data_IF_921755325573
#
_entry.id   IF_921755325573
#
_cell.length_a   1.000
_cell.length_b   1.000
_cell.length_c   1.000
_cell.angle_alpha   90.00
_cell.angle_beta   90.00
_cell.angle_gamma   90.00
#
_symmetry.space_group_name_H-M   'P 1'
#
loop_
_entity.id
_entity.type
_entity.pdbx_description
1 polymer ?
#
# COMPACT_ATOMS: atom_id res chain seq x y z
N UNK A 1 -13.08 54.73 -32.71
CA UNK A 1 -13.11 53.98 -34.17
C UNK A 1 -12.65 52.20 -34.01
N UNK A 2 -14.05 51.62 -33.75
CA UNK A 2 -13.83 49.99 -34.14
C UNK A 2 -12.79 48.99 -33.96
N UNK A 3 -12.68 48.19 -33.06
CA UNK A 3 -13.58 46.85 -33.20
C UNK A 3 -12.49 45.99 -33.73
N UNK A 4 -11.95 45.39 -32.51
CA UNK A 4 -11.86 43.33 -33.02
C UNK A 4 -11.07 42.44 -32.05
N UNK A 5 -12.64 42.21 -30.86
CA UNK A 5 -12.84 41.26 -29.97
C UNK A 5 -12.19 40.02 -30.48
N UNK A 6 -11.48 39.03 -30.31
CA UNK A 6 -10.98 37.61 -30.94
C UNK A 6 -11.63 36.85 -29.78
N UNK A 7 -13.24 36.02 -30.34
CA UNK A 7 -13.51 34.94 -29.73
C UNK A 7 -12.91 34.08 -29.15
N UNK A 8 -12.06 33.86 -28.10
CA UNK A 8 -12.01 31.89 -27.90
C UNK A 8 -13.11 31.14 -27.80
N UNK A 9 -13.74 30.65 -28.13
CA UNK A 9 -14.76 29.55 -27.82
C UNK A 9 -14.05 28.41 -27.19
N UNK A 10 -14.10 27.97 -26.00
CA UNK A 10 -13.29 27.16 -25.21
C UNK A 10 -14.70 25.65 -25.38
N UNK A 11 -14.45 25.45 -26.16
CA UNK A 11 -14.96 23.99 -26.33
C UNK A 11 -14.81 23.18 -25.37
N UNK A 12 -15.09 23.03 -23.74
CA UNK A 12 -15.22 21.87 -23.10
C UNK A 12 -16.02 20.82 -23.29
N UNK A 13 -15.30 19.72 -24.24
CA UNK A 13 -15.94 18.35 -24.47
C UNK A 13 -15.60 17.89 -22.72
N UNK A 14 -16.43 17.68 -22.59
CA UNK A 14 -17.09 16.70 -21.13
C UNK A 14 -16.77 14.99 -21.82
N UNK A 15 -15.01 15.07 -21.86
CA UNK A 15 -15.26 13.33 -22.46
C UNK A 15 -16.00 12.72 -21.59
N UNK A 16 -16.91 12.10 -21.28
CA UNK A 16 -18.16 11.04 -20.92
C UNK A 16 -16.54 9.51 -20.69
N UNK A 17 -15.80 9.63 -19.97
CA UNK A 17 -15.17 8.45 -20.52
C UNK A 17 -15.87 7.45 -19.62
N UNK A 18 -16.69 6.65 -20.22
CA UNK A 18 -17.27 5.19 -19.98
C UNK A 18 -16.34 4.64 -19.79
N UNK A 19 -15.34 4.45 -18.34
CA UNK A 19 -15.07 3.24 -17.55
C UNK A 19 -16.01 2.26 -17.61
N UNK A 20 -15.93 1.39 -18.91
CA UNK A 20 -16.23 0.24 -18.68
C UNK A 20 -16.36 -0.33 -17.19
N UNK A 21 -17.27 -0.30 -16.45
CA UNK A 21 -17.24 -1.26 -15.46
C UNK A 21 -17.51 -2.54 -16.09
N UNK A 22 -16.77 -3.13 -16.37
CA UNK A 22 -16.52 -4.48 -16.47
C UNK A 22 -16.82 -5.02 -15.43
N UNK A 23 -18.03 -5.86 -14.78
CA UNK A 23 -17.50 -5.68 -13.22
C UNK A 23 -16.55 -7.04 -13.18
N UNK A 24 -15.75 -6.62 -12.11
CA UNK A 24 -14.55 -7.40 -11.49
C UNK A 24 -14.90 -7.54 -9.96
N UNK A 25 -16.25 -8.09 -10.15
CA UNK A 25 -17.11 -8.38 -8.80
C UNK A 25 -16.56 -9.89 -9.09
N UNK A 26 -16.59 -10.95 -7.76
CA UNK A 26 -16.30 -12.26 -7.62
C UNK A 26 -17.79 -12.77 -8.06
N UNK A 27 -17.49 -13.36 -9.10
CA UNK A 27 -18.44 -14.43 -9.54
C UNK A 27 -19.81 -15.22 -8.85
N UNK A 28 -18.83 -15.92 -7.86
CA UNK A 28 -19.31 -16.12 -6.46
C UNK A 28 -19.04 -16.04 -5.18
N UNK A 29 -19.79 -15.51 -4.38
CA UNK A 29 -19.18 -14.87 -2.78
C UNK A 29 -19.11 -16.63 -2.22
N UNK A 30 -17.89 -16.96 -1.46
CA UNK A 30 -17.90 -18.30 -1.03
C UNK A 30 -17.78 -17.95 0.40
N UNK A 31 -18.95 -18.63 1.40
CA UNK A 31 -18.67 -18.45 2.91
C UNK A 31 -17.62 -19.33 3.01
N UNK A 32 -16.84 -18.74 4.53
CA UNK A 32 -15.83 -19.14 5.22
C UNK A 32 -16.26 -19.39 6.54
N UNK A 33 -16.40 -20.43 7.26
CA UNK A 33 -16.93 -20.79 8.38
C UNK A 33 -18.20 -20.41 9.13
N UNK A 34 -19.02 -19.83 7.92
CA UNK A 34 -19.76 -18.80 8.56
C UNK A 34 -21.17 -19.47 7.33
N UNK A 35 -22.39 -19.00 7.33
CA UNK A 35 -23.41 -19.09 6.46
C UNK A 35 -23.57 -18.03 5.91
N UNK A 36 -23.79 -17.89 4.44
CA UNK A 36 -24.49 -16.45 3.81
C UNK A 36 -25.62 -16.78 2.97
N UNK A 37 -26.21 -15.74 3.17
CA UNK A 37 -27.30 -15.74 1.85
C UNK A 37 -27.18 -14.36 0.86
N UNK A 38 -28.10 -14.67 -0.23
CA UNK A 38 -27.73 -13.36 -0.87
C UNK A 38 -28.93 -12.76 -1.59
N UNK A 39 -29.65 -11.55 -1.25
CA UNK A 39 -30.83 -11.12 -1.28
C UNK A 39 -30.86 -10.62 -3.07
N UNK A 40 -31.95 -10.58 -3.58
CA UNK A 40 -32.48 -9.86 -4.61
C UNK A 40 -31.84 -8.64 -4.56
N UNK A 41 -31.10 -7.46 -4.39
CA UNK A 41 -30.77 -5.94 -4.28
C UNK A 41 -28.92 -6.11 -4.01
N UNK A 42 -28.89 -7.54 -3.98
CA UNK A 42 -27.34 -7.93 -3.89
C UNK A 42 -26.55 -7.61 -2.14
N UNK A 43 -27.32 -7.43 -1.35
CA UNK A 43 -27.24 -7.72 0.16
C UNK A 43 -26.49 -8.98 0.29
N UNK A 44 -25.41 -9.03 0.84
CA UNK A 44 -24.99 -10.40 0.98
C UNK A 44 -25.09 -10.05 2.65
N UNK A 45 -26.17 -11.07 3.58
CA UNK A 45 -26.22 -11.53 5.03
C UNK A 45 -25.53 -12.99 5.54
N UNK A 46 -24.29 -12.51 6.24
CA UNK A 46 -23.48 -13.54 6.63
C UNK A 46 -23.39 -13.32 8.51
N UNK A 47 -23.74 -14.65 8.82
CA UNK A 47 -23.85 -15.35 10.33
C UNK A 47 -22.29 -15.95 10.23
N UNK A 48 -21.45 -15.85 11.21
CA UNK A 48 -20.40 -17.08 11.43
C UNK A 48 -20.72 -17.73 12.13
N UNK A 49 -20.17 -18.61 12.52
CA UNK A 49 -20.00 -20.62 13.22
C UNK A 49 -18.89 -20.60 13.91
N UNK A 50 -19.28 -20.82 15.27
CA UNK A 50 -19.05 -20.32 16.70
C UNK A 50 -17.35 -20.21 16.63
N UNK A 51 -17.04 -19.42 17.25
CA UNK A 51 -15.50 -19.11 17.88
C UNK A 51 -14.34 -18.76 16.81
N UNK A 52 -14.91 -18.89 15.46
CA UNK A 52 -13.59 -18.71 14.45
C UNK A 52 -13.47 -17.33 14.26
N UNK A 53 -12.30 -16.42 14.64
CA UNK A 53 -11.71 -15.56 13.67
C UNK A 53 -11.22 -15.53 12.50
N UNK A 54 -11.67 -15.09 11.50
CA UNK A 54 -11.90 -14.90 10.35
C UNK A 54 -13.05 -15.56 9.62
N UNK A 55 -13.99 -15.80 10.48
CA UNK A 55 -15.25 -16.42 9.93
C UNK A 55 -15.94 -15.17 8.54
N UNK A 56 -16.40 -15.67 7.60
CA UNK A 56 -16.64 -14.62 7.12
C UNK A 56 -17.10 -14.98 5.56
N UNK A 57 -17.22 -14.56 4.26
CA UNK A 57 -16.73 -14.88 3.27
C UNK A 57 -15.54 -14.20 2.10
N UNK A 58 -15.49 -15.21 1.24
CA UNK A 58 -14.11 -14.74 0.55
C UNK A 58 -15.04 -14.97 -0.89
N UNK A 59 -13.97 -14.27 -1.62
CA UNK A 59 -14.31 -14.08 -3.11
C UNK A 59 -12.87 -14.24 -4.26
N UNK A 60 -12.69 -13.84 -5.28
CA UNK A 60 -11.61 -13.95 -6.47
C UNK A 60 -12.35 -12.78 -7.14
N UNK A 61 -11.07 -12.15 -7.26
CA UNK A 61 -11.41 -11.06 -8.79
C UNK A 61 -10.18 -11.40 -9.84
N UNK A 62 -11.00 -11.09 -11.03
CA UNK A 62 -10.24 -11.69 -12.44
C UNK A 62 -10.32 -10.48 -12.90
N UNK A 63 -9.08 -11.15 -14.33
CA UNK A 63 -9.48 -10.12 -15.21
C UNK A 63 -8.69 -8.67 -14.84
N UNK A 64 -8.23 -8.48 -13.73
CA UNK A 64 -6.95 -7.35 -13.17
C UNK A 64 -5.85 -6.67 -14.30
N UNK A 65 -5.54 -5.66 -14.28
CA UNK A 65 -4.35 -5.37 -14.88
C UNK A 65 -2.99 -4.54 -13.81
N UNK A 66 -2.02 -4.21 -14.54
CA UNK A 66 -0.86 -4.23 -13.22
C UNK A 66 -1.43 -2.48 -13.17
N UNK A 67 -2.12 -2.06 -12.54
CA UNK A 67 -2.84 -0.77 -11.66
C UNK A 67 -2.98 -0.81 -10.19
N UNK A 68 -3.18 0.07 -9.26
CA UNK A 68 -3.63 0.08 -8.13
C UNK A 68 -5.11 -0.12 -8.15
N UNK A 69 -6.21 -0.57 -7.65
CA UNK A 69 -7.04 -0.82 -7.49
C UNK A 69 -7.46 -0.31 -5.84
N UNK A 70 -8.97 0.23 -5.62
CA UNK A 70 -9.77 0.62 -4.75
C UNK A 70 -10.69 -0.33 -4.72
N UNK A 71 -10.86 -1.30 -3.71
CA UNK A 71 -11.71 -1.78 -2.95
C UNK A 71 -12.89 -1.23 -2.07
N UNK A 72 -14.21 -0.93 -2.22
CA UNK A 72 -14.94 -0.41 -1.71
C UNK A 72 -16.19 -1.12 -1.27
N UNK A 73 -17.00 -1.28 0.16
CA UNK A 73 -18.25 -1.91 0.25
C UNK A 73 -18.70 -1.14 1.33
N UNK A 74 -20.08 -1.75 1.58
CA UNK A 74 -20.45 -0.81 3.15
C UNK A 74 -21.40 -2.30 3.82
N UNK A 75 -21.12 -2.28 4.88
CA UNK A 75 -21.09 -2.89 6.49
C UNK A 75 -22.12 -2.48 7.11
N UNK A 76 -22.99 -3.37 7.96
CA UNK A 76 -23.75 -3.35 9.26
C UNK A 76 -24.10 -4.41 10.11
N UNK A 77 -24.44 -4.57 11.08
CA UNK A 77 -24.92 -5.32 11.71
C UNK A 77 -24.17 -5.46 13.17
N UNK A 78 -23.94 -6.71 13.84
CA UNK A 78 -23.16 -7.15 15.02
C UNK A 78 -21.53 -7.19 15.01
N UNK A 79 -20.45 -7.47 15.84
CA UNK A 79 -19.22 -7.68 16.27
C UNK A 79 -18.72 -7.08 15.48
N UNK A 80 -17.32 -7.40 14.63
CA UNK A 80 -16.24 -6.42 14.31
C UNK A 80 -15.48 -6.68 13.11
N UNK A 81 -15.79 -6.00 11.83
CA UNK A 81 -15.26 -6.73 10.70
C UNK A 81 -14.10 -6.20 9.70
N UNK A 82 -13.29 -7.47 9.66
CA UNK A 82 -11.87 -5.90 8.54
C UNK A 82 -11.88 -7.10 7.00
N UNK A 83 -11.44 -6.27 6.19
CA UNK A 83 -11.49 -7.10 4.99
C UNK A 83 -9.47 -7.08 4.88
N UNK A 84 -9.42 -8.31 3.66
CA UNK A 84 -8.57 -8.62 3.31
C UNK A 84 -7.96 -8.94 1.91
N UNK A 85 -7.11 -8.39 1.14
CA UNK A 85 -6.70 -8.54 -0.26
C UNK A 85 -5.26 -9.21 -0.06
N UNK A 86 -5.03 -10.31 -1.44
CA UNK A 86 -4.10 -10.91 -1.59
C UNK A 86 -4.09 -11.23 -3.00
N UNK A 87 -2.77 -10.63 -3.13
CA UNK A 87 -2.34 -11.23 -5.03
C UNK A 87 -0.83 -11.66 -4.36
N UNK A 88 0.02 -12.31 -3.84
CA UNK A 88 1.67 -12.84 -3.24
C UNK A 88 1.68 -11.37 -1.94
N UNK A 89 1.06 -10.95 -1.69
CA UNK A 89 1.09 -10.35 -0.19
C UNK A 89 -0.25 -9.72 0.18
N UNK A 90 -0.64 -9.75 1.64
CA UNK A 90 -1.91 -9.37 2.60
C UNK A 90 -1.98 -8.27 2.69
N UNK A 91 -2.62 -7.06 2.18
CA UNK A 91 -3.41 -6.02 3.10
C UNK A 91 -4.23 -6.39 3.24
N UNK A 92 -4.67 -5.38 4.69
CA UNK A 92 -5.71 -5.36 5.69
C UNK A 92 -6.30 -4.28 5.48
N UNK A 93 -8.07 -3.53 5.58
CA UNK A 93 -8.40 -3.28 6.16
C UNK A 93 -8.86 -2.86 7.63
N UNK A 94 -8.68 -1.59 8.50
CA UNK A 94 -9.08 -1.24 9.38
C UNK A 94 -10.20 -2.09 9.69
N UNK A 95 -10.30 -2.58 10.96
CA UNK A 95 -11.05 -3.51 11.56
C UNK A 95 -12.21 -2.25 12.29
N UNK A 96 -13.52 -2.56 11.97
CA UNK A 96 -14.78 -1.84 12.32
C UNK A 96 -15.22 -2.21 12.61
N UNK A 97 -15.36 -1.66 14.37
CA UNK A 97 -17.04 -2.24 15.16
C UNK A 97 -18.14 -1.85 14.78
N UNK A 98 -19.10 -2.92 14.13
CA UNK A 98 -20.05 -3.05 13.21
C UNK A 98 -21.54 -2.14 14.42
N UNK A 99 -22.35 -1.70 13.59
CA UNK A 99 -23.79 -0.61 14.07
C UNK A 99 -24.61 -1.39 13.27
N UNK A 100 -26.19 -0.94 13.95
CA UNK A 100 -27.19 -1.21 13.23
C UNK A 100 -27.23 -0.15 11.77
N UNK A 101 -26.25 0.71 11.49
CA UNK A 101 -25.75 2.03 10.13
C UNK A 101 -25.07 1.45 9.26
N UNK A 102 -25.40 1.60 8.39
CA UNK A 102 -24.35 1.35 6.80
C UNK A 102 -22.79 2.24 7.32
N UNK A 103 -21.54 1.59 7.78
CA UNK A 103 -20.41 2.24 7.48
C UNK A 103 -19.26 1.23 5.98
N UNK A 104 -18.75 2.47 5.54
CA UNK A 104 -17.99 2.52 4.61
C UNK A 104 -16.53 1.75 5.05
N UNK A 105 -16.24 0.75 4.04
CA UNK A 105 -15.13 0.13 4.23
C UNK A 105 -14.52 0.58 3.29
N UNK A 106 -12.78 1.13 2.91
CA UNK A 106 -12.20 1.11 1.70
C UNK A 106 -10.86 0.29 2.32
N UNK A 107 -9.95 -0.70 0.87
CA UNK A 107 -8.70 -0.18 1.17
C UNK A 107 -8.35 -0.51 -0.48
N UNK A 108 -6.91 0.09 -0.62
CA UNK A 108 -6.19 -0.01 -1.86
C UNK A 108 -5.14 -1.21 -2.14
N UNK A 109 -5.11 -1.90 -3.45
CA UNK A 109 -4.00 -2.96 -3.44
C UNK A 109 -3.64 -2.92 -4.81
N UNK A 110 -2.37 -3.21 -5.35
CA UNK A 110 -1.60 -3.12 -6.69
C UNK A 110 -1.39 -5.04 -6.53
N UNK A 111 -2.46 -5.65 -7.74
CA UNK A 111 -2.00 -6.75 -7.74
C UNK A 111 -0.59 -7.05 -8.34
N UNK A 112 -0.39 -8.63 -7.65
CA UNK A 112 0.92 -9.17 -8.75
C UNK A 112 0.19 -10.33 -9.63
N UNK A 113 -0.36 -10.75 -9.85
CA UNK A 113 -1.11 -11.20 -10.66
C UNK A 113 -2.09 -11.06 -11.40
N UNK A 114 -2.89 -11.27 -12.49
CA UNK A 114 -4.33 -10.96 -12.86
C UNK A 114 -5.53 -11.57 -12.06
N UNK A 115 -5.48 -11.87 -10.80
CA UNK A 115 -6.59 -12.24 -9.93
C UNK A 115 -6.30 -11.77 -8.87
N UNK A 116 -6.74 -11.81 -7.54
CA UNK A 116 -7.03 -11.16 -5.77
C UNK A 116 -7.97 -11.85 -5.44
N UNK A 117 -7.61 -12.54 -4.40
CA UNK A 117 -8.31 -13.06 -3.22
C UNK A 117 -8.72 -11.58 -2.43
N UNK A 118 -10.13 -11.78 -2.01
CA UNK A 118 -10.87 -10.99 -1.10
C UNK A 118 -11.50 -11.46 -0.71
N UNK A 119 -11.50 -11.37 1.20
CA UNK A 119 -11.85 -11.43 2.58
C UNK A 119 -12.52 -10.46 3.01
N UNK A 120 -13.65 -10.78 3.67
CA UNK A 120 -14.42 -9.82 4.36
C UNK A 120 -15.26 -11.18 5.59
N UNK A 121 -14.23 -10.65 6.83
CA UNK A 121 -14.51 -11.48 8.03
C UNK A 121 -14.04 -10.63 9.33
N UNK A 122 -15.21 -11.44 10.15
CA UNK A 122 -15.38 -11.05 11.59
C UNK A 122 -13.82 -11.41 12.40
N UNK A 123 -13.55 -10.09 12.91
CA UNK A 123 -12.54 -10.15 13.92
C UNK A 123 -12.34 -10.46 15.08
N UNK A 124 -13.92 -10.82 15.58
CA UNK A 124 -13.91 -11.19 17.41
C UNK A 124 -14.17 -12.86 17.65
N UNK A 125 -13.91 -13.64 18.62
CA UNK A 125 -14.28 -14.86 18.93
C UNK A 125 -15.70 -15.21 19.45
N UNK A 126 -16.55 -14.68 18.92
CA UNK A 126 -18.04 -15.18 19.20
C UNK A 126 -18.95 -15.16 17.41
N UNK A 127 -19.88 -15.52 17.75
CA UNK A 127 -20.57 -15.06 16.75
C UNK A 127 -20.86 -13.84 16.26
N UNK A 128 -20.82 -13.24 14.75
CA UNK A 128 -20.93 -12.26 14.19
C UNK A 128 -22.21 -11.96 12.98
N UNK A 129 -23.06 -11.32 13.41
CA UNK A 129 -24.08 -11.37 12.14
C UNK A 129 -23.99 -9.98 11.42
N UNK A 130 -23.45 -9.79 10.25
CA UNK A 130 -23.62 -8.89 9.44
C UNK A 130 -23.79 -8.92 8.13
N UNK A 131 -24.09 -7.95 7.46
CA UNK A 131 -24.36 -8.03 6.10
C UNK A 131 -23.54 -6.46 5.07
N UNK A 132 -22.94 -6.98 4.01
CA UNK A 132 -22.03 -6.72 3.10
C UNK A 132 -23.46 -6.43 2.06
N UNK A 133 -23.24 -4.80 1.64
CA UNK A 133 -23.53 -4.23 -0.08
C UNK A 133 -22.61 -3.41 -0.54
N UNK A 134 -23.07 -2.76 -2.22
CA UNK A 134 -22.19 -1.58 -2.15
C UNK A 134 -20.55 -1.97 -3.15
N UNK A 135 -20.18 -3.17 -3.00
CA UNK A 135 -19.26 -3.84 -3.31
C UNK A 135 -18.50 -3.25 -4.46
N UNK A 136 -17.95 -2.64 -4.21
CA UNK A 136 -16.99 -1.93 -5.77
C UNK A 136 -15.47 -2.36 -5.60
N UNK A 137 -15.27 -2.08 -6.73
CA UNK A 137 -13.55 -2.40 -7.33
C UNK A 137 -13.54 -1.51 -8.43
N UNK A 138 -12.50 -0.20 -7.99
CA UNK A 138 -12.16 0.39 -9.36
C UNK A 138 -10.36 0.95 -9.06
N UNK A 139 -10.35 1.03 -10.48
CA UNK A 139 -8.80 1.37 -10.59
C UNK A 139 -8.73 3.10 -9.74
N UNK A 140 -7.55 3.12 -9.61
CA UNK A 140 -7.07 4.14 -8.59
C UNK A 140 -6.78 5.15 -9.78
N UNK A 141 -7.11 6.56 -9.69
CA UNK A 141 -6.26 7.25 -10.43
C UNK A 141 -4.72 7.78 -10.26
N UNK A 142 -3.54 6.77 -11.31
CA UNK A 142 -2.83 7.49 -11.83
C UNK A 142 -2.64 8.22 -12.70
N UNK A 143 -1.65 9.50 -12.95
CA UNK A 143 -1.45 10.52 -13.73
C UNK A 143 -0.63 10.23 -14.60
N UNK A 144 -0.34 10.39 -16.05
CA UNK A 144 0.28 9.85 -16.73
C UNK A 144 1.83 9.83 -16.36
N UNK A 145 2.28 8.92 -16.43
CA UNK A 145 3.73 8.29 -16.58
C UNK A 145 4.80 8.70 -17.64
N UNK A 146 5.35 10.16 -17.74
CA UNK A 146 6.32 10.18 -18.68
C UNK A 146 7.75 9.18 -18.22
N UNK A 147 8.56 8.69 -18.91
CA UNK A 147 9.44 8.29 -19.34
C UNK A 147 10.79 9.03 -19.20
N UNK A 148 11.35 9.28 -18.33
CA UNK A 148 12.40 10.04 -17.38
C UNK A 148 13.30 9.60 -17.06
N UNK A 149 15.04 9.54 -17.03
CA UNK A 149 15.88 9.51 -15.75
C UNK A 149 15.76 10.63 -14.88
N UNK A 150 16.06 9.51 -13.95
CA UNK A 150 16.49 10.01 -12.78
C UNK A 150 17.81 10.22 -12.35
N UNK A 151 18.56 10.88 -11.99
CA UNK A 151 19.60 10.93 -11.45
C UNK A 151 19.74 10.72 -10.01
N UNK A 152 20.72 9.91 -9.53
CA UNK A 152 20.56 9.71 -8.44
C UNK A 152 20.33 11.04 -7.14
N UNK A 153 19.08 10.69 -6.54
CA UNK A 153 18.19 11.69 -6.01
C UNK A 153 18.46 11.48 -4.17
N UNK A 154 19.02 12.41 -3.24
CA UNK A 154 18.50 11.95 -1.96
C UNK A 154 17.62 12.33 -1.47
N UNK A 155 17.20 11.94 -0.60
CA UNK A 155 16.06 11.64 0.47
C UNK A 155 16.33 11.77 1.97
N UNK A 156 16.33 13.03 3.10
CA UNK A 156 17.10 12.50 4.31
C UNK A 156 15.58 12.37 5.04
N UNK A 157 15.49 11.79 6.38
CA UNK A 157 14.49 11.75 6.91
C UNK A 157 13.98 12.76 7.58
N UNK A 158 14.85 13.96 8.09
CA UNK A 158 14.38 15.09 8.62
C UNK A 158 13.19 15.13 7.52
N UNK A 159 13.85 15.62 6.46
CA UNK A 159 12.71 16.54 5.30
C UNK A 159 11.49 15.61 4.66
N UNK A 160 11.91 14.30 5.04
CA UNK A 160 10.56 13.18 5.27
C UNK A 160 10.35 12.47 5.84
N UNK A 161 9.33 13.06 6.79
CA UNK A 161 8.96 12.07 8.49
C UNK A 161 8.36 11.37 8.22
N UNK A 162 8.06 10.10 8.55
CA UNK A 162 7.15 8.92 8.86
C UNK A 162 6.14 9.25 9.53
N UNK A 163 5.05 8.21 10.38
CA UNK A 163 3.81 8.36 10.82
C UNK A 163 4.68 7.87 12.55
N UNK A 164 5.55 7.34 12.58
CA UNK A 164 5.72 6.82 14.15
C UNK A 164 7.01 6.36 13.76
N UNK A 165 7.76 6.82 13.02
CA UNK A 165 9.66 6.92 13.21
C UNK A 165 9.79 8.13 13.80
N UNK A 166 11.20 7.70 14.76
CA UNK A 166 11.59 9.14 15.17
C UNK A 166 13.03 9.88 14.91
N UNK A 167 12.94 10.95 14.48
CA UNK A 167 14.45 11.52 14.27
C UNK A 167 14.98 11.55 15.22
N UNK A 168 16.87 10.79 15.82
CA UNK A 168 17.59 10.62 16.61
C UNK A 168 18.94 11.30 15.99
N UNK A 169 19.39 12.17 16.78
CA UNK A 169 21.12 11.91 17.01
C UNK A 169 21.64 10.25 17.12
N UNK A 170 22.58 10.36 15.62
CA UNK A 170 23.56 8.92 15.63
C UNK A 170 24.26 9.45 15.26
N UNK A 171 25.27 8.84 15.89
CA UNK A 171 27.23 9.53 15.33
C UNK A 171 28.04 9.06 13.97
N UNK A 172 27.64 7.85 14.51
CA UNK A 172 27.71 6.78 13.03
C UNK A 172 26.80 6.72 11.75
N UNK A 173 25.82 7.71 11.80
CA UNK A 173 25.20 8.04 10.76
C UNK A 173 25.86 8.68 9.83
N UNK A 174 26.01 8.88 8.17
CA UNK A 174 25.99 9.95 7.77
C UNK A 174 25.94 10.90 7.50
N UNK A 175 24.84 11.59 8.24
CA UNK A 175 23.91 12.93 8.25
C UNK A 175 24.14 13.42 9.80
N UNK A 176 24.73 12.37 10.82
CA UNK A 176 24.78 13.14 12.20
C UNK A 176 23.05 12.85 12.59
N UNK A 177 22.22 12.13 11.75
CA UNK A 177 20.81 11.97 12.63
C UNK A 177 20.07 10.94 11.69
N UNK A 178 19.73 10.09 12.09
CA UNK A 178 18.99 8.69 11.46
C UNK A 178 17.61 8.81 12.38
N UNK A 179 16.88 7.90 11.36
CA UNK A 179 15.14 7.89 11.52
C UNK A 179 15.29 6.28 12.48
N UNK A 180 14.47 6.45 13.09
CA UNK A 180 14.41 5.14 14.60
C UNK A 180 13.38 4.83 14.30
N UNK A 181 13.11 3.46 14.13
CA UNK A 181 11.96 2.93 14.29
C UNK A 181 12.10 1.54 14.84
N UNK A 182 10.53 0.77 14.98
CA UNK A 182 10.83 -0.88 15.39
C UNK A 182 10.18 -1.82 14.07
N UNK A 183 9.70 -2.71 14.77
CA UNK A 183 8.73 -3.42 14.26
C UNK A 183 7.37 -2.76 13.35
N UNK A 184 7.02 -3.09 12.13
CA UNK A 184 5.47 -2.01 11.71
C UNK A 184 5.99 -1.07 11.88
N UNK A 185 7.42 0.07 11.79
CA UNK A 185 7.31 1.27 12.14
C UNK A 185 7.21 1.77 10.79
N UNK A 186 6.45 2.87 10.27
CA UNK A 186 6.84 3.59 9.22
C UNK A 186 7.63 4.74 9.77
N UNK A 187 8.45 4.79 8.92
CA UNK A 187 9.92 6.14 9.49
C UNK A 187 9.94 6.87 8.48
N UNK A 188 10.03 6.69 6.95
CA UNK A 188 9.62 7.51 6.46
C UNK A 188 8.99 7.69 5.26
N UNK A 189 8.59 8.73 4.71
CA UNK A 189 7.34 8.80 3.85
C UNK A 189 7.79 9.41 2.93
N UNK A 190 7.75 9.01 1.58
CA UNK A 190 8.76 9.38 0.14
C UNK A 190 7.61 9.70 -0.79
N UNK A 191 7.76 10.81 -1.72
CA UNK A 191 7.24 10.87 -2.28
C UNK A 191 7.90 10.08 -4.04
N UNK A 192 6.69 9.69 -4.76
CA UNK A 192 6.96 8.76 -5.74
C UNK A 192 6.42 9.78 -7.00
N UNK A 193 8.12 9.78 -8.14
CA UNK A 193 7.95 10.95 -9.23
C UNK A 193 7.00 9.85 -9.96
N UNK A 194 5.96 10.68 -10.87
CA UNK A 194 5.21 10.36 -12.01
C UNK A 194 6.01 9.84 -13.30
N UNK A 195 6.73 8.27 -13.35
CA UNK A 195 7.50 7.71 -14.04
C UNK A 195 7.34 6.23 -14.68
N UNK A 196 7.49 6.28 -15.84
CA UNK A 196 7.37 5.13 -16.25
C UNK A 196 8.38 3.93 -16.54
N UNK A 197 9.93 4.52 -16.44
CA UNK A 197 11.08 3.71 -16.23
C UNK A 197 10.48 2.91 -14.81
N UNK A 198 11.61 2.13 -14.69
CA UNK A 198 11.97 1.42 -13.19
C UNK A 198 12.25 2.34 -11.99
N UNK A 199 11.68 2.67 -10.96
CA UNK A 199 12.68 2.91 -10.06
C UNK A 199 13.16 2.03 -9.08
N UNK A 200 14.25 2.84 -8.65
CA UNK A 200 14.86 1.99 -7.86
C UNK A 200 15.72 2.85 -6.59
N UNK A 201 15.05 2.54 -4.87
CA UNK A 201 15.01 2.97 -3.76
C UNK A 201 16.89 2.28 -2.84
N UNK A 202 17.86 3.05 -2.82
CA UNK A 202 18.61 2.43 -1.88
C UNK A 202 18.70 3.30 -0.63
N UNK A 203 18.43 2.30 0.30
CA UNK A 203 18.07 3.28 1.70
C UNK A 203 19.58 2.24 2.58
N UNK A 204 19.76 3.26 2.93
CA UNK A 204 21.28 3.00 4.07
C UNK A 204 20.47 3.00 5.46
N UNK A 205 20.79 1.49 5.63
CA UNK A 205 20.07 1.09 7.14
C UNK A 205 21.22 0.33 8.05
N UNK A 206 20.68 0.04 9.26
CA UNK A 206 21.24 -0.56 10.34
C UNK A 206 20.37 -0.99 11.60
N UNK A 207 20.69 -2.18 11.70
CA UNK A 207 20.07 -2.55 12.68
C UNK A 207 20.53 -3.45 14.20
N UNK A 208 19.81 -3.02 15.16
CA UNK A 208 20.55 -3.16 16.65
C UNK A 208 20.82 -4.95 16.76
N UNK A 209 20.36 -5.82 16.10
CA UNK A 209 20.26 -7.10 16.66
C UNK A 209 20.58 -7.80 15.22
N UNK A 210 20.91 -9.29 15.63
CA UNK A 210 21.28 -10.55 14.91
C UNK A 210 20.30 -11.24 14.28
N UNK A 211 19.04 -10.15 13.76
CA UNK A 211 18.28 -10.82 13.63
C UNK A 211 17.58 -11.07 11.88
N UNK A 212 16.77 -11.76 11.43
CA UNK A 212 15.96 -11.21 10.16
C UNK A 212 15.21 -10.22 10.54
N UNK A 213 15.62 -9.20 9.15
CA UNK A 213 14.97 -7.61 9.14
C UNK A 213 14.87 -8.01 7.74
N UNK A 214 13.45 -6.82 6.97
CA UNK A 214 13.72 -6.78 5.92
C UNK A 214 13.06 -4.92 5.96
N UNK A 215 13.52 -4.34 4.77
CA UNK A 215 12.53 -3.20 4.45
C UNK A 215 11.72 -3.27 3.12
N UNK A 216 10.41 -2.58 3.48
CA UNK A 216 9.37 -2.67 2.65
C UNK A 216 9.34 -1.05 2.52
N UNK A 217 8.74 -1.30 1.01
CA UNK A 217 7.77 0.03 0.64
C UNK A 217 6.29 -0.31 0.69
N UNK A 218 5.86 0.25 1.40
CA UNK A 218 4.55 0.07 1.93
C UNK A 218 3.36 0.95 1.27
N UNK A 219 2.51 0.94 0.82
CA UNK A 219 1.36 1.43 0.45
C UNK A 219 0.30 1.52 0.86
N UNK A 220 -0.35 2.34 1.59
CA UNK A 220 -1.14 1.93 2.89
C UNK A 220 -1.49 0.65 3.81
N UNK A 221 -2.17 -0.10 3.54
CA UNK A 221 -1.45 -1.53 4.55
C UNK A 221 -0.83 -2.47 3.32
N UNK A 222 -0.42 -2.48 2.48
CA UNK A 222 0.04 -3.59 1.55
C UNK A 222 1.80 -3.19 1.49
N UNK A 223 2.52 -4.09 1.59
CA UNK A 223 3.96 -4.11 1.24
C UNK A 223 3.82 -4.31 -0.52
N UNK A 224 4.21 -3.46 -0.80
CA UNK A 224 4.75 -3.94 -2.32
C UNK A 224 6.23 -4.53 -2.91
N UNK A 225 6.83 -3.76 -2.05
CA UNK A 225 8.26 -4.61 -1.89
C UNK A 225 8.87 -4.33 -1.12
N UNK A 226 9.78 -5.86 -0.86
CA UNK A 226 10.29 -6.23 0.57
C UNK A 226 11.85 -6.56 -0.10
N UNK A 227 13.28 -6.00 0.73
CA UNK A 227 14.75 -6.31 0.71
C UNK A 227 14.81 -6.17 1.95
N UNK A 228 15.57 -7.36 1.63
CA UNK A 228 16.72 -8.26 3.21
C UNK A 228 17.50 -7.09 3.98
N UNK A 229 17.45 -7.01 5.22
CA UNK A 229 18.52 -6.28 5.97
C UNK A 229 20.11 -7.51 6.22
N UNK A 230 20.56 -7.54 5.26
CA UNK A 230 21.67 -8.67 5.52
C UNK A 230 23.03 -8.34 6.68
N UNK A 231 23.61 -7.25 6.68
CA UNK A 231 24.38 -6.63 7.18
C UNK A 231 24.51 -7.20 9.08
N UNK A 232 25.29 -7.47 10.11
CA UNK A 232 25.38 -7.48 10.58
C UNK A 232 24.78 -6.78 11.64
N UNK A 233 24.50 -6.54 13.26
CA UNK A 233 24.00 -5.63 14.26
C UNK A 233 25.07 -4.63 13.92
N UNK A 234 24.75 -3.62 14.06
CA UNK A 234 25.07 -2.03 14.40
C UNK A 234 26.34 -2.01 12.80
N UNK A 235 25.65 -2.60 11.58
CA UNK A 235 26.40 -2.33 10.69
C UNK A 235 25.72 -1.59 9.95
N UNK A 236 26.22 -0.43 8.76
CA UNK A 236 25.47 0.20 7.98
C UNK A 236 25.21 -0.45 6.86
N UNK A 237 24.93 -0.09 6.02
CA UNK A 237 24.52 -1.21 4.32
C UNK A 237 23.48 0.03 3.56
N UNK A 238 24.26 -0.06 2.38
CA UNK A 238 23.17 -0.34 0.94
C UNK A 238 22.30 -1.03 1.09
N UNK A 239 21.13 -0.84 1.02
CA UNK A 239 19.24 -1.97 0.75
C UNK A 239 19.27 -1.47 -0.49
N UNK A 240 19.41 -2.21 -1.38
CA UNK A 240 18.48 -2.01 -2.71
C UNK A 240 16.90 -2.58 -2.43
N UNK A 241 16.30 -1.68 -3.13
CA UNK A 241 14.71 -1.80 -3.32
C UNK A 241 14.52 -1.34 -4.79
N UNK A 242 13.91 -2.55 -5.91
CA UNK A 242 13.55 -1.98 -7.10
C UNK A 242 13.83 -3.41 -7.67
N UNK A 243 13.38 -3.60 -8.86
CA UNK A 243 12.79 -2.63 -9.54
C UNK A 243 11.39 -2.34 -9.20
N UNK A 244 10.66 -0.84 -8.45
CA UNK A 244 9.29 -0.62 -8.33
C UNK A 244 8.83 0.54 -9.89
N UNK A 245 7.32 -0.21 -9.74
CA UNK A 245 6.72 0.82 -10.83
C UNK A 245 6.25 1.65 -9.92
N UNK A 246 6.11 2.96 -10.41
CA UNK A 246 5.70 3.67 -9.95
C UNK A 246 4.15 3.55 -9.71
N UNK A 247 3.41 3.17 -11.06
CA UNK A 247 1.99 2.96 -10.70
C UNK A 247 1.40 1.64 -9.57
N UNK A 248 2.04 1.22 -9.00
CA UNK A 248 1.94 -0.07 -7.71
C UNK A 248 2.46 1.42 -6.41
N UNK A 249 3.14 2.27 -6.69
CA UNK A 249 3.40 2.73 -4.84
C UNK A 249 3.05 4.79 -4.85
N UNK A 250 2.75 4.91 -6.01
CA UNK A 250 1.84 6.77 -6.53
C UNK A 250 1.12 7.00 -5.70
N UNK A 251 0.47 8.25 -5.00
CA UNK A 251 1.96 9.52 -4.83
C UNK A 251 2.64 9.14 -4.24
N UNK A 252 2.77 8.44 -3.24
CA UNK A 252 3.69 8.35 -2.23
C UNK A 252 3.74 6.83 -1.58
N UNK A 253 5.10 5.98 -0.72
CA UNK A 253 5.01 5.09 0.14
C UNK A 253 5.84 5.82 1.40
N UNK A 254 5.32 4.51 2.39
CA UNK A 254 6.21 4.88 3.83
C UNK A 254 7.24 3.53 3.11
N UNK A 255 8.78 3.75 3.92
CA UNK A 255 9.58 2.84 4.19
C UNK A 255 8.98 2.28 5.91
N UNK A 256 8.65 0.72 5.75
CA UNK A 256 8.39 0.30 6.85
C UNK A 256 9.67 -1.20 6.79
N UNK A 257 9.57 -1.44 8.35
CA UNK A 257 10.58 -2.98 8.49
C UNK A 257 9.47 -4.22 9.12
N UNK A 258 10.16 -5.11 8.68
CA UNK A 258 9.87 -6.72 9.32
C UNK A 258 10.73 -6.75 9.80
N UNK A 259 10.41 -6.96 11.09
CA UNK A 259 11.79 -7.40 12.06
C UNK A 259 11.22 -8.87 13.12
N UNK A 260 11.76 -9.95 13.27
CA UNK A 260 11.56 -11.06 13.69
C UNK A 260 10.87 -10.65 15.24
N UNK A 261 11.95 -10.14 16.22
CA UNK A 261 11.34 -9.63 17.32
C UNK A 261 11.45 -8.11 17.11
N UNK A 262 10.71 -7.52 18.42
CA UNK A 262 10.37 -6.45 18.68
C UNK A 262 11.21 -5.22 19.96
N UNK A 263 12.68 -6.16 20.08
CA UNK A 263 13.11 -4.95 20.13
C UNK A 263 14.28 -4.81 19.34
N UNK A 264 14.44 -5.66 18.43
CA UNK A 264 15.60 -4.83 17.48
C UNK A 264 15.04 -3.32 16.33
N UNK A 265 15.69 -2.52 16.79
CA UNK A 265 15.86 -1.14 16.04
C UNK A 265 16.39 -1.00 15.30
N UNK A 266 15.45 -0.69 14.22
CA UNK A 266 16.10 -0.23 12.56
C UNK A 266 16.35 1.22 12.34
N UNK A 267 17.35 2.14 11.86
CA UNK A 267 17.95 2.65 11.65
C UNK A 267 17.95 3.51 10.17
N UNK A 268 17.50 4.88 9.57
CA UNK A 268 17.99 4.79 8.00
C UNK A 268 18.25 6.41 8.38
N UNK A 269 19.53 6.97 7.63
CA UNK A 269 20.10 8.29 7.44
C UNK A 269 19.76 9.02 5.97
N UNK A 270 19.64 7.74 5.48
CA UNK A 270 19.49 8.64 3.87
C UNK A 270 18.72 7.08 3.06
N UNK A 271 18.16 7.72 1.79
CA UNK A 271 17.53 7.34 1.00
C UNK A 271 17.39 7.92 -0.70
N UNK A 272 18.42 7.08 -1.48
CA UNK A 272 18.67 7.66 -2.62
C UNK A 272 17.48 7.29 -3.81
N UNK A 273 17.39 7.45 -4.81
CA UNK A 273 16.09 7.49 -5.89
C UNK A 273 17.18 7.38 -7.01
N UNK A 274 16.77 6.54 -7.98
CA UNK A 274 17.33 6.85 -9.46
C UNK A 274 16.54 5.69 -10.04
N UNK A 275 16.67 6.02 -11.69
CA UNK A 275 16.69 4.96 -12.49
C UNK A 275 17.24 3.89 -13.18
N UNK A 276 18.58 4.36 -12.35
CA UNK A 276 20.16 3.09 -12.54
C UNK A 276 20.09 2.78 -11.69
N UNK A 277 19.76 1.08 -12.02
CA UNK A 277 19.82 -0.17 -11.10
C UNK A 277 21.22 -0.47 -10.58
N UNK A 278 22.55 0.46 -11.14
CA UNK A 278 23.92 -0.43 -11.00
C UNK A 278 24.51 0.40 -10.26
N UNK A 279 23.98 1.47 -9.52
CA UNK A 279 24.97 2.64 -8.50
C UNK A 279 25.49 1.87 -8.06
N UNK A 280 27.33 2.45 -7.54
CA UNK A 280 27.33 1.71 -6.31
C UNK A 280 27.61 2.51 -5.22
N UNK A 281 28.16 1.55 -4.38
CA UNK A 281 28.01 2.73 -2.28
C UNK A 281 28.80 4.19 -3.08
N UNK A 282 30.16 3.86 -3.69
CA UNK A 282 30.25 5.29 -3.97
C UNK A 282 29.73 6.31 -4.20
N UNK A 283 28.83 6.12 -5.54
CA UNK A 283 27.57 6.50 -6.66
C UNK A 283 26.53 7.53 -5.27
N UNK A 284 25.95 6.07 -4.34
CA UNK A 284 25.41 6.56 -3.40
C UNK A 284 25.54 7.59 -2.19
N UNK A 285 26.91 7.31 -2.11
CA UNK A 285 27.60 8.14 -0.60
C UNK A 285 27.28 9.77 -1.20
N UNK A 286 27.53 10.00 -2.69
CA UNK A 286 27.83 11.68 -3.11
C UNK A 286 26.50 12.09 -3.81
N UNK A 287 25.38 10.95 -3.73
CA UNK A 287 24.30 11.62 -3.84
C UNK A 287 24.06 12.85 -3.38
N UNK A 288 22.97 14.11 -3.94
CA UNK A 288 22.47 15.33 -3.79
C UNK A 288 20.88 15.47 -3.47
#
# INVERSE_FOLDING_TARGET
>A
MKSKQLFFAAVCAVLAINVCAATMLPKQWKANKSTISVAADGVISIKTNDKAKTAGINGIIRNLTPQRYKVSFAVKGQGKVQSALNSGGIAYSKAVKLTDQWQNVSLTYFPKSKTMSMMIYSTISNIAEFQVKDIAIAPCEVPELAAADIEAKLFLPADFPGENGKLYSKKDSAVGKAAWGKRWYNVMKLPVPANSKPLYYYIHAQKTGDVKCAVNLRTDSQNVYTAAVTAPANQWQWVKVGPVNAVAVYPEFYINYSVADAKTVIWVDKVVLSTNAALTDADLDKAE
#
